data_IF_429017885418
#
_entry.id   IF_429017885418
#
_cell.length_a   1.000
_cell.length_b   1.000
_cell.length_c   1.000
_cell.angle_alpha   90.00
_cell.angle_beta   90.00
_cell.angle_gamma   90.00
#
_symmetry.space_group_name_H-M   'P 1'
#
loop_
_entity.id
_entity.type
_entity.pdbx_description
1 polymer ?
#
# COMPACT_ATOMS: atom_id res chain seq x y z
N UNK A 1 5.94 -18.48 -5.79
CA UNK A 1 6.86 -18.33 -4.59
C UNK A 1 6.73 -19.36 -3.56
N UNK A 2 7.58 -19.84 -2.45
CA UNK A 2 8.05 -20.21 -1.47
C UNK A 2 6.72 -19.20 -0.43
N UNK A 3 6.02 -19.28 0.31
CA UNK A 3 5.44 -18.12 1.50
C UNK A 3 6.34 -18.09 2.60
N UNK A 4 7.59 -18.62 2.66
CA UNK A 4 8.83 -18.49 3.32
C UNK A 4 9.40 -17.06 2.80
N UNK A 5 9.50 -17.17 1.42
CA UNK A 5 10.47 -16.22 0.83
C UNK A 5 10.70 -15.41 1.45
N UNK A 6 9.33 -14.13 1.19
CA UNK A 6 9.40 -12.65 2.09
C UNK A 6 9.64 -12.91 3.35
N UNK A 7 9.05 -13.40 4.05
CA UNK A 7 9.93 -13.28 5.57
C UNK A 7 11.35 -13.52 5.62
N UNK A 8 11.87 -14.19 4.67
CA UNK A 8 13.32 -14.56 4.77
C UNK A 8 14.03 -13.07 4.51
N UNK A 9 12.98 -12.52 3.10
CA UNK A 9 13.67 -11.19 2.48
C UNK A 9 13.58 -9.78 3.73
N UNK A 10 12.48 -10.34 3.98
CA UNK A 10 12.78 -9.36 5.19
C UNK A 10 13.60 -9.19 6.15
N UNK A 11 13.87 -10.21 6.66
CA UNK A 11 14.79 -10.92 7.98
C UNK A 11 16.08 -10.23 7.80
N UNK A 12 16.30 -10.54 5.81
CA UNK A 12 17.82 -10.02 5.51
C UNK A 12 17.86 -8.70 5.55
N UNK A 13 17.67 -7.97 5.05
CA UNK A 13 16.86 -6.41 4.87
C UNK A 13 17.19 -6.31 6.00
N UNK A 14 16.44 -6.63 7.30
CA UNK A 14 16.25 -6.23 8.64
C UNK A 14 17.95 -6.07 9.26
N UNK A 15 18.20 -7.19 9.15
CA UNK A 15 19.33 -7.38 9.41
C UNK A 15 20.40 -6.76 8.80
N UNK A 16 20.58 -6.71 7.39
CA UNK A 16 21.73 -5.62 6.86
C UNK A 16 21.46 -4.10 7.27
N UNK A 17 20.50 -3.93 7.75
CA UNK A 17 20.44 -2.04 8.18
C UNK A 17 20.56 -1.90 9.54
N UNK A 18 20.46 -3.27 10.15
CA UNK A 18 20.11 -2.96 11.89
C UNK A 18 21.35 -2.72 12.26
N UNK A 19 22.79 -2.29 11.73
CA UNK A 19 23.58 -1.63 12.48
C UNK A 19 23.86 -0.04 11.82
N UNK A 20 22.95 0.27 10.88
CA UNK A 20 23.16 1.67 10.38
C UNK A 20 23.81 1.59 9.23
N UNK A 21 23.21 1.89 8.26
CA UNK A 21 23.86 1.53 6.51
C UNK A 21 24.52 3.34 6.78
N UNK A 22 25.64 3.84 6.13
CA UNK A 22 26.34 4.80 5.43
C UNK A 22 25.25 5.73 4.55
N UNK A 23 24.74 6.78 4.52
CA UNK A 23 24.00 7.33 3.38
C UNK A 23 24.27 7.21 2.04
N UNK A 24 25.48 6.78 1.63
CA UNK A 24 25.62 6.62 -0.15
C UNK A 24 25.19 5.26 0.02
N UNK A 25 25.64 3.58 1.00
CA UNK A 25 25.08 3.07 0.48
C UNK A 25 23.30 2.60 0.75
N UNK A 26 22.42 3.71 1.06
CA UNK A 26 21.45 4.14 1.27
C UNK A 26 20.60 4.29 -0.05
N UNK A 27 21.36 5.22 -0.75
CA UNK A 27 20.94 6.00 -1.80
C UNK A 27 20.76 4.78 -2.65
N UNK A 28 22.13 3.95 -3.34
CA UNK A 28 22.39 2.70 -3.86
C UNK A 28 21.10 1.86 -3.84
N UNK A 29 20.75 1.66 -2.24
CA UNK A 29 19.47 0.73 -2.62
C UNK A 29 18.24 1.51 -2.43
N UNK A 30 18.26 2.55 -2.25
CA UNK A 30 16.61 3.51 -2.95
C UNK A 30 16.77 3.69 -4.43
N UNK A 31 17.88 3.51 -5.12
CA UNK A 31 18.26 3.33 -6.75
C UNK A 31 17.32 2.71 -7.33
N UNK A 32 18.17 1.32 -6.52
CA UNK A 32 17.73 -0.28 -6.88
C UNK A 32 16.51 -0.47 -6.60
N UNK A 33 15.96 -0.44 -5.82
CA UNK A 33 14.29 -0.44 -5.21
C UNK A 33 13.48 0.13 -6.73
N UNK A 34 13.77 1.59 -6.85
CA UNK A 34 12.88 2.52 -7.22
C UNK A 34 13.26 1.58 -9.38
N UNK A 35 14.48 1.11 -9.56
CA UNK A 35 14.55 0.29 -10.49
C UNK A 35 14.02 -0.96 -10.39
N UNK A 36 13.64 -1.61 -9.81
CA UNK A 36 13.17 -2.85 -9.65
C UNK A 36 11.53 -2.71 -9.59
N UNK A 37 10.93 -1.86 -8.70
CA UNK A 37 9.43 -1.40 -8.91
C UNK A 37 9.14 -1.14 -9.80
N UNK A 38 9.85 -0.19 -11.29
CA UNK A 38 9.81 0.53 -12.47
C UNK A 38 9.54 -1.21 -13.61
N UNK A 39 10.55 -2.06 -13.21
CA UNK A 39 10.75 -3.08 -13.93
C UNK A 39 9.16 -3.73 -13.83
N UNK A 40 8.85 -4.43 -12.21
CA UNK A 40 7.80 -5.06 -11.37
C UNK A 40 6.31 -4.41 -12.27
N UNK A 41 6.09 -3.18 -12.20
CA UNK A 41 5.10 -2.24 -12.35
C UNK A 41 5.31 -2.37 -14.73
N UNK A 42 5.91 -2.69 -15.18
CA UNK A 42 5.91 -2.88 -16.78
C UNK A 42 5.75 -4.31 -17.19
N UNK A 43 6.38 -5.21 -15.52
CA UNK A 43 6.00 -7.03 -15.97
C UNK A 43 4.66 -7.15 -16.11
N UNK A 44 4.24 -6.26 -14.84
CA UNK A 44 2.76 -6.38 -13.95
C UNK A 44 1.87 -5.92 -15.33
N UNK A 45 1.77 -5.00 -16.13
CA UNK A 45 1.60 -4.27 -17.34
C UNK A 45 1.60 -5.49 -18.63
N UNK A 46 3.15 -5.86 -18.99
CA UNK A 46 2.99 -6.93 -19.80
C UNK A 46 2.35 -7.82 -19.49
N UNK A 47 2.23 -8.66 -18.30
CA UNK A 47 1.47 -9.81 -18.03
C UNK A 47 -0.23 -9.45 -18.41
N UNK A 48 -0.84 -8.49 -18.16
CA UNK A 48 -2.08 -8.33 -18.03
C UNK A 48 -2.66 -8.55 -19.64
N UNK A 49 -1.44 -7.30 -20.58
CA UNK A 49 -1.61 -6.92 -21.95
C UNK A 49 -1.58 -8.28 -22.49
N UNK A 50 -0.56 -9.41 -22.18
CA UNK A 50 -0.27 -10.71 -23.04
C UNK A 50 -1.69 -11.44 -22.35
N UNK A 51 -2.59 -11.41 -21.80
CA UNK A 51 -3.23 -12.51 -20.86
C UNK A 51 -4.82 -11.94 -22.01
N UNK A 52 -5.50 -12.64 -22.79
CA UNK A 52 -6.99 -12.40 -23.67
C UNK A 52 -7.88 -12.50 -22.60
N UNK A 53 -8.02 -13.03 -21.77
CA UNK A 53 -8.95 -13.44 -20.67
C UNK A 53 -9.10 -12.49 -19.73
N UNK A 54 -8.09 -11.82 -19.30
CA UNK A 54 -8.07 -10.74 -18.53
C UNK A 54 -8.59 -8.95 -19.42
N UNK A 55 -7.85 -8.55 -20.46
CA UNK A 55 -8.05 -7.61 -21.32
C UNK A 55 -9.54 -7.64 -21.69
N UNK A 56 -10.22 -8.76 -22.12
CA UNK A 56 -12.15 -9.24 -22.36
C UNK A 56 -12.78 -8.70 -21.04
N UNK A 57 -12.44 -8.88 -20.09
CA UNK A 57 -12.84 -8.39 -18.58
C UNK A 57 -12.43 -7.33 -17.98
N UNK A 58 -11.81 -6.99 -18.47
CA UNK A 58 -11.13 -5.50 -17.53
C UNK A 58 -11.87 -4.39 -17.63
N UNK A 59 -13.32 -4.23 -18.08
CA UNK A 59 -13.96 -3.28 -17.40
C UNK A 59 -14.69 -3.87 -16.60
N UNK A 60 -15.41 -5.45 -16.12
CA UNK A 60 -16.16 -5.75 -15.35
C UNK A 60 -14.82 -5.83 -13.91
N UNK A 61 -13.99 -6.35 -14.10
CA UNK A 61 -12.74 -6.39 -13.06
C UNK A 61 -12.49 -4.83 -12.45
N UNK A 62 -12.47 -3.94 -13.76
CA UNK A 62 -12.23 -2.33 -12.90
C UNK A 62 -13.20 -2.03 -12.16
N UNK A 63 -14.85 -2.28 -12.40
CA UNK A 63 -16.02 -1.98 -11.58
C UNK A 63 -15.80 -2.67 -10.28
N UNK A 64 -15.82 -3.74 -10.12
CA UNK A 64 -15.28 -4.52 -8.95
C UNK A 64 -14.28 -3.85 -7.97
N UNK A 65 -13.50 -3.76 -8.52
CA UNK A 65 -11.90 -3.15 -8.07
C UNK A 65 -12.48 -1.88 -7.53
N UNK A 66 -12.84 -0.74 -8.06
CA UNK A 66 -13.79 0.38 -7.66
C UNK A 66 -15.06 -0.17 -6.07
N UNK A 67 -15.74 -0.66 -6.65
CA UNK A 67 -16.34 -1.08 -5.42
C UNK A 67 -15.87 -1.35 -4.30
N UNK A 68 -15.10 -2.39 -4.58
CA UNK A 68 -14.45 -2.91 -3.36
C UNK A 68 -12.96 -2.05 -2.70
N UNK A 69 -12.37 -1.20 -3.16
CA UNK A 69 -11.55 -0.36 -2.79
C UNK A 69 -12.33 0.93 -2.12
N UNK A 70 -13.82 1.79 -2.66
CA UNK A 70 -14.63 2.26 -1.63
C UNK A 70 -15.32 1.86 -0.59
N UNK A 71 -15.65 0.36 -0.71
CA UNK A 71 -16.28 -0.26 0.89
C UNK A 71 -14.55 -0.24 1.37
N UNK A 72 -13.60 -0.87 1.23
CA UNK A 72 -12.58 -0.90 2.11
C UNK A 72 -12.59 0.40 2.91
N UNK A 73 -12.10 1.79 2.15
CA UNK A 73 -12.20 2.82 2.40
C UNK A 73 -13.05 3.43 3.76
N UNK A 74 -14.75 2.55 2.92
CA UNK A 74 -15.77 3.55 4.19
C UNK A 74 -15.83 2.44 5.40
N UNK A 75 -15.28 1.57 5.27
CA UNK A 75 -15.45 0.58 6.36
C UNK A 75 -14.31 0.77 7.54
N UNK A 76 -12.73 0.82 6.99
CA UNK A 76 -11.60 1.49 7.38
C UNK A 76 -11.96 2.74 7.96
N UNK A 77 -12.62 4.10 7.55
CA UNK A 77 -13.30 5.28 8.06
C UNK A 77 -14.06 5.03 9.49
N UNK A 78 -14.82 3.76 9.09
CA UNK A 78 -16.30 3.82 10.18
C UNK A 78 -15.31 3.28 11.30
N UNK A 79 -14.35 1.83 10.99
CA UNK A 79 -13.25 1.77 12.33
C UNK A 79 -12.90 2.64 12.93
N UNK A 80 -12.13 3.73 12.43
CA UNK A 80 -10.97 4.79 13.05
C UNK A 80 -12.05 5.73 13.80
N UNK A 81 -13.36 5.86 13.34
CA UNK A 81 -14.52 6.77 14.04
C UNK A 81 -14.60 6.60 14.83
N UNK A 82 -14.98 5.28 15.07
CA UNK A 82 -15.70 4.20 16.29
C UNK A 82 -14.64 4.69 17.36
N UNK A 83 -12.61 4.05 17.11
CA UNK A 83 -11.96 3.52 17.80
C UNK A 83 -11.78 5.15 18.33
N UNK A 84 -12.03 6.76 17.24
CA UNK A 84 -11.76 7.59 17.72
C UNK A 84 -12.50 8.83 19.13
N UNK A 85 -13.60 8.06 18.69
CA UNK A 85 -14.84 8.17 19.53
C UNK A 85 -14.64 7.36 21.57
N UNK A 86 -13.87 6.36 21.35
CA UNK A 86 -13.83 5.40 22.45
C UNK A 86 -12.30 5.31 22.61
N UNK A 87 -11.33 5.27 22.46
CA UNK A 87 -9.93 4.65 22.58
C UNK A 87 -8.81 6.09 22.32
N UNK A 88 -8.87 7.00 21.42
CA UNK A 88 -7.68 7.45 20.63
C UNK A 88 -8.70 9.03 20.43
N UNK A 89 -8.43 9.91 21.22
CA UNK A 89 -8.98 11.50 20.91
C UNK A 89 -7.93 12.13 20.46
N UNK A 90 -8.11 12.08 18.98
CA UNK A 90 -7.20 12.64 17.95
C UNK A 90 -7.51 14.40 18.07
N UNK A 91 -7.71 15.04 18.72
CA UNK A 91 -7.99 16.01 19.34
C UNK A 91 -7.08 16.57 20.32
N UNK A 92 -7.01 15.00 21.37
CA UNK A 92 -6.38 15.49 22.62
C UNK A 92 -4.83 15.47 21.99
N UNK A 93 -4.72 14.82 21.26
CA UNK A 93 -3.24 13.97 20.33
C UNK A 93 -2.82 15.78 19.52
N UNK A 94 -3.65 15.91 18.72
CA UNK A 94 -3.31 17.72 18.27
C UNK A 94 -2.80 18.78 19.05
N UNK A 95 -3.70 18.71 20.11
CA UNK A 95 -3.43 19.85 20.85
C UNK A 95 -1.62 19.74 21.65
N UNK A 96 -1.33 18.66 21.67
CA UNK A 96 -0.38 18.23 22.35
C UNK A 96 1.25 18.79 21.35
N UNK A 97 1.01 18.81 20.33
CA UNK A 97 1.63 18.54 19.02
C UNK A 97 1.36 20.39 18.61
N UNK A 98 0.76 21.13 18.51
CA UNK A 98 0.04 22.22 18.59
C UNK A 98 1.42 23.47 19.25
N UNK A 99 2.27 22.45 20.17
CA UNK A 99 3.20 23.61 20.95
C UNK A 99 4.57 22.95 20.35
N UNK A 100 5.09 22.28 19.59
CA UNK A 100 6.22 21.91 19.38
C UNK A 100 6.35 21.92 17.56
N UNK A 101 5.47 22.74 17.27
CA UNK A 101 5.85 23.19 15.35
C UNK A 101 6.67 23.38 15.42
N UNK A 102 8.48 23.31 15.47
CA UNK A 102 8.96 23.72 14.42
C UNK A 102 8.75 23.53 12.64
N UNK A 103 8.65 24.49 12.05
CA UNK A 103 8.75 24.32 10.66
C UNK A 103 9.45 23.63 9.88
N UNK A 104 8.76 22.34 9.96
CA UNK A 104 9.21 21.01 8.99
C UNK A 104 8.52 21.25 7.50
N UNK A 105 10.01 22.01 6.71
CA UNK A 105 9.23 21.90 5.07
C UNK A 105 10.01 20.42 4.51
N UNK A 106 8.35 20.08 4.15
CA UNK A 106 8.36 18.80 3.36
C UNK A 106 8.99 18.61 1.70
N UNK A 107 9.72 18.24 1.65
CA UNK A 107 10.67 17.31 0.49
C UNK A 107 9.17 17.37 -0.24
N UNK A 108 9.08 18.57 -0.98
CA UNK A 108 7.70 18.41 -1.90
C UNK A 108 7.79 17.77 -3.31
N UNK A 109 9.03 17.47 -3.64
CA UNK A 109 9.26 17.10 -5.37
C UNK A 109 9.60 15.64 -5.62
N UNK A 110 10.02 15.23 -5.20
CA UNK A 110 10.35 13.94 -5.50
C UNK A 110 8.95 12.72 -5.40
N UNK A 111 8.14 12.95 -4.60
CA UNK A 111 7.04 11.71 -4.56
C UNK A 111 5.64 11.88 -5.32
N UNK A 112 5.51 13.19 -6.16
CA UNK A 112 4.86 13.56 -6.72
C UNK A 112 4.95 12.98 -8.04
N UNK A 113 6.09 12.90 -8.43
CA UNK A 113 6.71 11.90 -9.98
C UNK A 113 5.75 10.32 -9.86
N UNK A 114 6.00 9.65 -8.70
CA UNK A 114 6.31 8.09 -8.74
C UNK A 114 4.70 7.85 -8.88
N UNK A 115 3.73 8.92 -8.33
CA UNK A 115 2.53 8.96 -8.64
C UNK A 115 2.14 8.54 -9.42
N UNK A 116 2.51 8.84 -10.71
CA UNK A 116 2.18 9.26 -11.69
C UNK A 116 3.45 7.82 -12.95
N UNK A 117 4.08 8.30 -12.38
CA UNK A 117 5.41 6.80 -13.04
C UNK A 117 4.73 5.51 -13.07
N UNK A 118 4.48 5.31 -11.68
CA UNK A 118 3.77 3.86 -11.51
C UNK A 118 2.94 3.23 -12.49
N UNK A 119 1.61 4.03 -12.06
CA UNK A 119 0.66 3.82 -13.30
C UNK A 119 0.88 4.19 -14.46
N UNK A 120 1.56 4.56 -14.98
CA UNK A 120 2.06 5.01 -16.43
C UNK A 120 2.72 3.89 -17.16
N UNK A 121 3.68 3.02 -16.29
CA UNK A 121 4.65 1.99 -16.71
C UNK A 121 3.33 0.38 -17.07
N UNK A 122 2.49 0.54 -15.89
CA UNK A 122 1.91 -1.04 -15.96
C UNK A 122 0.45 0.09 -17.69
N UNK A 123 0.37 1.06 -17.42
CA UNK A 123 -0.31 1.29 -18.81
C UNK A 123 0.39 0.91 -20.08
N UNK A 124 1.52 1.51 -20.18
CA UNK A 124 2.53 1.40 -20.87
C UNK A 124 2.80 -0.50 -21.18
N UNK A 125 2.81 -0.82 -19.99
CA UNK A 125 3.40 -3.07 -20.10
C UNK A 125 2.20 -3.16 -21.05
N UNK A 126 0.36 -2.69 -20.52
CA UNK A 126 -0.65 -3.43 -21.27
C UNK A 126 -0.31 -2.66 -22.74
N UNK A 127 -0.31 -2.07 -22.71
CA UNK A 127 -0.13 -1.29 -24.69
C UNK A 127 0.89 -2.16 -25.15
N UNK A 128 2.46 -2.50 -24.82
CA UNK A 128 3.43 -3.13 -25.22
C UNK A 128 2.80 -4.68 -25.94
N UNK A 129 2.28 -5.52 -24.44
CA UNK A 129 1.58 -6.83 -24.55
C UNK A 129 1.18 -6.85 -25.18
N UNK A 130 -0.20 -6.27 -25.43
CA UNK A 130 -1.57 -6.06 -26.57
C UNK A 130 -1.03 -5.91 -27.48
N UNK A 131 -0.19 -5.09 -28.27
CA UNK A 131 -0.05 -4.63 -29.26
C UNK A 131 1.65 -5.02 -29.96
N UNK A 132 2.39 -5.39 -29.14
CA UNK A 132 3.63 -5.73 -29.77
C UNK A 132 3.73 -6.80 -29.47
N UNK A 133 3.84 -7.62 -28.35
CA UNK A 133 4.45 -8.78 -27.33
C UNK A 133 3.46 -9.91 -27.31
N UNK A 134 3.14 -10.50 -28.45
CA UNK A 134 1.86 -11.76 -28.34
C UNK A 134 2.41 -12.81 -28.05
N UNK A 135 3.72 -12.92 -28.03
CA UNK A 135 4.19 -14.24 -27.24
C UNK A 135 5.43 -13.77 -26.20
N UNK A 136 5.46 -12.96 -25.16
CA UNK A 136 6.44 -13.33 -24.64
C UNK A 136 6.62 -14.45 -23.66
N UNK A 137 7.68 -15.19 -23.50
CA UNK A 137 7.84 -16.37 -22.48
C UNK A 137 7.72 -16.32 -21.20
N UNK A 138 6.48 -16.69 -20.84
CA UNK A 138 5.54 -16.64 -19.23
C UNK A 138 7.04 -16.80 -18.46
N UNK A 139 7.43 -17.73 -18.54
CA UNK A 139 8.66 -18.24 -17.66
C UNK A 139 10.29 -16.73 -17.57
N UNK A 140 10.06 -16.13 -18.73
CA UNK A 140 11.05 -14.87 -18.56
C UNK A 140 9.84 -13.85 -17.56
N UNK A 141 8.38 -13.44 -17.71
CA UNK A 141 7.75 -12.54 -17.28
C UNK A 141 7.82 -12.91 -15.80
N UNK A 142 7.55 -14.38 -15.31
CA UNK A 142 8.00 -14.43 -13.76
C UNK A 142 9.06 -15.02 -13.45
N UNK A 143 9.88 -15.03 -13.93
CA UNK A 143 11.22 -15.24 -13.28
C UNK A 143 11.51 -13.50 -13.35
N UNK A 144 11.54 -12.17 -13.68
CA UNK A 144 11.38 -10.84 -13.86
C UNK A 144 10.74 -10.81 -12.53
N UNK A 145 9.57 -11.22 -12.56
CA UNK A 145 8.43 -10.82 -11.21
C UNK A 145 9.01 -10.69 -9.79
N UNK A 146 9.56 -12.62 -9.95
CA UNK A 146 10.04 -13.06 -8.55
C UNK A 146 11.25 -12.10 -8.06
N UNK A 147 12.17 -11.83 -9.41
CA UNK A 147 13.23 -11.12 -8.80
C UNK A 147 13.28 -9.83 -8.55
N UNK A 148 12.48 -9.38 -9.14
CA UNK A 148 11.53 -7.74 -8.46
C UNK A 148 10.95 -8.19 -7.33
N UNK A 149 10.42 -8.84 -7.38
CA UNK A 149 9.56 -8.95 -5.60
C UNK A 149 10.63 -9.49 -4.83
N UNK A 150 11.73 -9.96 -5.13
CA UNK A 150 12.71 -10.65 -3.74
C UNK A 150 13.58 -9.04 -3.82
N UNK A 151 13.62 -8.32 -5.05
CA UNK A 151 14.53 -7.09 -4.33
C UNK A 151 13.35 -5.71 -3.35
N UNK A 152 12.27 -5.88 -3.63
CA UNK A 152 11.36 -5.10 -3.07
C UNK A 152 11.38 -5.71 -1.44
N UNK A 153 11.16 -6.57 -1.33
CA UNK A 153 11.01 -7.33 0.02
C UNK A 153 12.01 -7.07 0.96
N UNK A 154 13.22 -7.35 0.26
CA UNK A 154 14.99 -7.21 0.90
C UNK A 154 15.06 -4.99 0.93
N UNK A 155 14.65 -4.44 0.00
CA UNK A 155 14.17 -3.26 0.26
C UNK A 155 13.42 -2.69 1.07
N UNK A 156 12.26 -3.55 1.56
CA UNK A 156 11.14 -2.24 2.37
C UNK A 156 12.03 -3.50 4.02
N UNK A 157 12.80 -4.39 4.14
CA UNK A 157 13.73 -4.76 5.25
C UNK A 157 14.74 -3.97 5.73
N UNK A 158 15.12 -3.23 4.35
CA UNK A 158 16.35 -2.30 4.93
C UNK A 158 15.77 -0.98 5.40
N UNK A 159 14.07 -0.85 4.96
CA UNK A 159 13.40 0.99 5.19
C UNK A 159 13.20 0.14 6.71
N UNK A 160 12.99 -0.81 7.42
CA UNK A 160 12.10 -1.28 8.69
C UNK A 160 13.68 -1.17 9.53
N UNK A 161 14.83 -1.60 9.30
CA UNK A 161 15.73 -1.30 9.79
C UNK A 161 16.41 -0.01 10.67
N UNK A 162 16.19 0.41 9.22
CA UNK A 162 16.26 2.07 9.48
C UNK A 162 15.65 3.39 10.15
N UNK A 163 13.72 2.62 10.03
CA UNK A 163 13.07 3.26 10.47
C UNK A 163 12.78 3.64 11.96
N UNK A 164 14.17 3.39 13.01
CA UNK A 164 13.93 3.49 14.35
C UNK A 164 13.33 4.60 14.96
N UNK A 165 13.13 5.55 14.24
CA UNK A 165 12.65 7.00 14.49
C UNK A 165 10.89 6.82 14.96
N UNK A 166 10.55 5.93 14.21
CA UNK A 166 8.81 5.28 14.28
C UNK A 166 8.83 5.20 15.57
N UNK A 167 9.70 4.29 16.18
CA UNK A 167 9.64 3.95 17.58
C UNK A 167 9.41 4.67 18.49
N UNK A 168 10.72 5.58 18.54
CA UNK A 168 10.64 6.90 19.33
C UNK A 168 9.40 7.53 19.29
N UNK A 169 8.73 8.28 18.26
CA UNK A 169 7.18 8.61 18.33
C UNK A 169 6.33 7.80 18.71
N UNK A 170 5.93 6.78 18.70
CA UNK A 170 5.15 5.75 19.10
C UNK A 170 5.50 5.60 20.62
N UNK A 171 7.12 5.93 21.34
CA UNK A 171 6.75 5.84 22.78
C UNK A 171 6.04 7.49 23.26
N UNK A 172 6.66 8.14 22.32
CA UNK A 172 5.61 9.82 22.79
C UNK A 172 4.38 10.15 22.54
N UNK A 173 4.21 9.53 21.12
CA UNK A 173 2.66 9.79 21.76
C UNK A 173 1.86 8.38 22.42
N UNK A 174 2.07 7.40 23.12
CA UNK A 174 2.08 6.58 23.69
C UNK A 174 1.50 5.35 23.02
N UNK A 175 1.04 3.82 23.19
CA UNK A 175 0.71 2.92 22.48
C UNK A 175 -0.79 2.67 22.64
N UNK A 176 -1.25 3.95 22.45
CA UNK A 176 -2.59 4.10 21.62
C UNK A 176 -2.96 4.67 20.37
N UNK A 177 -1.51 5.05 20.05
CA UNK A 177 -1.42 4.93 18.19
C UNK A 177 -1.65 4.08 17.81
N UNK A 178 -1.59 3.13 17.99
CA UNK A 178 -1.15 1.78 17.30
C UNK A 178 -2.43 1.35 17.37
N UNK A 179 -3.74 1.64 17.76
CA UNK A 179 -5.37 1.67 17.53
C UNK A 179 -5.52 1.76 15.98
N UNK A 180 -4.83 2.95 15.62
CA UNK A 180 -5.09 3.51 14.54
C UNK A 180 -5.27 2.78 13.24
N UNK A 181 -3.73 1.96 13.22
CA UNK A 181 -3.65 1.86 12.09
C UNK A 181 -4.05 -0.23 11.93
N UNK A 182 -4.14 -0.58 13.16
CA UNK A 182 -5.46 -1.88 13.60
C UNK A 182 -6.97 -1.46 13.24
N UNK A 183 -7.55 -0.54 13.36
CA UNK A 183 -8.82 -0.06 12.86
C UNK A 183 -8.76 -0.12 10.90
N UNK A 184 -7.60 0.80 10.70
CA UNK A 184 -7.17 0.49 9.37
C UNK A 184 -7.42 -0.69 8.80
N UNK A 185 -6.72 -1.44 9.25
CA UNK A 185 -6.42 -2.77 8.93
C UNK A 185 -7.58 -3.96 8.96
N UNK A 186 -8.20 -3.90 10.18
CA UNK A 186 -9.64 -4.57 10.59
C UNK A 186 -10.45 -4.13 9.37
N UNK A 187 -10.92 -2.73 9.13
CA UNK A 187 -11.59 -2.03 8.36
C UNK A 187 -11.58 -2.48 6.93
N UNK A 188 -10.59 -2.75 6.31
CA UNK A 188 -9.78 -2.90 5.01
C UNK A 188 -10.17 -4.39 4.89
N UNK A 189 -10.12 -5.39 5.35
CA UNK A 189 -10.04 -6.35 5.58
C UNK A 189 -11.83 -6.98 5.69
N UNK A 190 -12.51 -6.31 6.08
CA UNK A 190 -14.12 -6.22 6.78
C UNK A 190 -14.66 -5.67 5.38
N UNK A 191 -14.38 -5.00 4.80
CA UNK A 191 -14.68 -4.18 3.69
C UNK A 191 -14.64 -5.38 2.55
N UNK A 192 -13.19 -6.27 2.19
CA UNK A 192 -12.97 -6.71 1.14
C UNK A 192 -14.01 -7.95 1.57
N UNK A 193 -14.35 -8.40 2.86
CA UNK A 193 -15.07 -9.28 3.12
C UNK A 193 -16.50 -9.28 2.59
N UNK A 194 -16.68 -7.90 3.03
CA UNK A 194 -18.38 -8.12 3.05
C UNK A 194 -18.83 -8.16 1.14
N UNK A 195 -18.26 -6.80 0.64
CA UNK A 195 -18.24 -6.84 -1.02
C UNK A 195 -17.63 -8.00 -1.57
N UNK A 196 -16.97 -8.74 -1.37
CA UNK A 196 -16.19 -10.39 -1.71
C UNK A 196 -17.96 -10.76 -1.91
N UNK A 197 -18.37 -11.06 -0.61
CA UNK A 197 -19.83 -11.59 -0.25
C UNK A 197 -20.83 -11.38 -1.72
N UNK A 198 -21.14 -10.49 -1.23
CA UNK A 198 -22.12 -9.56 -2.13
C UNK A 198 -21.66 -9.82 -3.49
N UNK A 199 -20.93 -9.17 -4.18
CA UNK A 199 -20.55 -9.46 -5.32
C UNK A 199 -19.93 -10.86 -6.18
N UNK A 200 -19.86 -11.72 -5.56
CA UNK A 200 -19.26 -12.93 -5.64
C UNK A 200 -18.19 -13.27 -6.31
N UNK A 201 -17.02 -12.41 -5.79
CA UNK A 201 -15.98 -12.40 -5.92
C UNK A 201 -15.23 -13.07 -5.32
N UNK A 202 -14.28 -14.04 -5.21
CA UNK A 202 -13.34 -15.02 -4.65
C UNK A 202 -13.04 -14.11 -3.16
N UNK A 203 -13.17 -14.97 -2.42
CA UNK A 203 -12.74 -14.42 -1.16
C UNK A 203 -11.18 -14.08 -1.00
N UNK A 204 -10.21 -14.94 -1.52
CA UNK A 204 -8.88 -14.59 -1.62
C UNK A 204 -8.40 -13.15 -2.75
N UNK A 205 -9.12 -12.97 -3.65
CA UNK A 205 -9.24 -11.78 -4.57
C UNK A 205 -9.54 -10.78 -3.72
N UNK A 206 -11.20 -10.41 -3.21
CA UNK A 206 -11.40 -9.57 -2.07
C UNK A 206 -11.05 -9.22 -1.37
N UNK A 207 -10.04 -10.08 -0.08
CA UNK A 207 -9.67 -9.54 1.12
C UNK A 207 -8.61 -9.25 0.77
N UNK A 208 -7.57 -10.33 -0.04
CA UNK A 208 -6.25 -9.52 -0.07
C UNK A 208 -6.13 -8.55 -0.97
N UNK A 209 -6.42 -8.40 -1.89
CA UNK A 209 -6.45 -6.47 -2.58
C UNK A 209 -6.88 -5.63 -1.43
N UNK A 210 -8.08 -5.78 -0.71
CA UNK A 210 -8.30 -4.46 0.19
C UNK A 210 -7.68 -4.94 1.05
N UNK A 211 -6.74 -5.80 1.67
CA UNK A 211 -6.01 -5.60 2.89
C UNK A 211 -4.69 -5.39 2.13
N UNK A 212 -3.94 -4.92 1.41
CA UNK A 212 -3.02 -4.37 0.39
C UNK A 212 -2.87 -2.91 1.04
N UNK A 213 -4.24 -2.44 1.53
CA UNK A 213 -3.99 -1.02 2.10
C UNK A 213 -3.56 0.16 1.71
N UNK A 214 -3.56 0.31 -0.06
CA UNK A 214 -2.59 1.41 -0.57
C UNK A 214 -1.49 0.73 -1.13
N UNK A 215 -1.11 -0.23 -0.52
CA UNK A 215 0.42 -0.96 -0.93
C UNK A 215 0.07 -1.52 -2.74
N UNK A 216 0.09 -0.89 -3.34
CA UNK A 216 -0.56 -1.31 -5.14
C UNK A 216 0.60 -2.43 -5.91
N UNK A 217 2.08 -2.17 -5.56
CA UNK A 217 2.90 -2.99 -5.93
C UNK A 217 3.66 -4.16 -5.45
N UNK A 218 3.37 -3.96 -4.06
CA UNK A 218 3.75 -5.46 -3.33
C UNK A 218 2.40 -5.99 -3.68
N UNK A 219 1.36 -5.65 -3.46
CA UNK A 219 -0.10 -6.63 -3.42
C UNK A 219 -0.39 -7.23 -4.81
N UNK A 220 0.06 -6.06 -6.32
CA UNK A 220 -0.46 -6.49 -7.58
C UNK A 220 0.58 -8.13 -7.82
N UNK A 221 1.88 -7.79 -7.35
CA UNK A 221 2.89 -8.76 -7.47
C UNK A 221 2.74 -9.86 -7.06
N UNK A 222 2.25 -9.84 -5.98
CA UNK A 222 2.36 -11.03 -4.76
C UNK A 222 0.91 -11.68 -5.71
N UNK A 223 -0.39 -10.99 -5.26
CA UNK A 223 -1.27 -11.84 -5.79
C UNK A 223 -1.47 -12.43 -7.33
N UNK A 224 -0.27 -11.68 -7.73
CA UNK A 224 0.07 -11.89 -9.55
C UNK A 224 0.71 -13.65 -9.22
N UNK A 225 2.21 -13.84 -8.52
CA UNK A 225 2.64 -14.87 -7.87
C UNK A 225 1.75 -16.01 -7.60
N UNK A 226 1.04 -15.57 -6.87
CA UNK A 226 -0.26 -16.96 -5.90
C UNK A 226 -1.11 -17.14 -6.66
N UNK A 227 -1.72 -16.30 -7.19
CA UNK A 227 -2.74 -16.66 -8.09
C UNK A 227 -3.18 -15.87 -9.51
N UNK A 228 -2.23 -15.72 -9.99
CA UNK A 228 -2.09 -15.15 -11.43
C UNK A 228 -2.60 -14.01 -11.71
N UNK A 229 -2.96 -14.01 -13.16
CA UNK A 229 -2.44 -12.79 -13.41
C UNK A 229 -4.06 -11.62 -12.90
N UNK A 230 -5.15 -12.12 -13.15
CA UNK A 230 -6.37 -12.14 -12.91
C UNK A 230 -6.61 -11.40 -11.56
N UNK A 231 -5.93 -11.98 -10.31
CA UNK A 231 -5.97 -11.74 -8.82
C UNK A 231 -4.69 -10.85 -8.80
N UNK A 232 -3.74 -10.84 -9.59
CA UNK A 232 -2.58 -9.63 -9.45
C UNK A 232 -3.25 -8.14 -10.44
N UNK A 233 -4.64 -8.09 -10.88
CA UNK A 233 -5.30 -7.08 -11.63
C UNK A 233 -5.87 -6.77 -10.28
N UNK A 234 -6.42 -7.27 -9.88
CA UNK A 234 -7.38 -6.96 -8.86
C UNK A 234 -6.72 -6.32 -7.67
N UNK A 235 -5.46 -7.25 -7.19
CA UNK A 235 -4.76 -6.38 -6.25
C UNK A 235 -3.70 -5.30 -6.65
N UNK A 236 -3.81 -5.19 -7.73
CA UNK A 236 -3.21 -3.63 -8.30
C UNK A 236 -4.29 -2.38 -8.57
N UNK A 237 -5.00 -2.53 -8.74
CA UNK A 237 -6.11 -1.72 -9.33
C UNK A 237 -7.16 -1.59 -7.88
N UNK A 238 -7.14 -1.94 -7.12
CA UNK A 238 -8.02 -2.40 -5.58
C UNK A 238 -7.07 -1.04 -4.82
N UNK A 239 -6.25 -1.04 -4.89
CA UNK A 239 -4.82 -0.13 -4.36
C UNK A 239 -4.94 0.94 -4.76
N UNK A 240 -4.75 1.10 -5.99
CA UNK A 240 -4.14 2.24 -7.16
C UNK A 240 -5.63 3.50 -6.62
N UNK A 241 -7.17 2.88 -6.87
CA UNK A 241 -8.05 3.57 -6.90
C UNK A 241 -8.03 3.67 -5.49
N UNK A 242 -8.32 3.14 -3.93
CA UNK A 242 -7.81 3.69 -3.60
C UNK A 242 -7.30 4.66 -2.91
N UNK A 243 -6.00 5.19 -3.65
CA UNK A 243 -5.73 6.53 -3.30
C UNK A 243 -6.35 7.40 -4.20
N UNK A 244 -6.95 7.40 -5.37
CA UNK A 244 -7.64 7.89 -5.92
C UNK A 244 -9.12 8.42 -5.27
N UNK A 245 -9.42 7.89 -5.00
CA UNK A 245 -11.04 7.86 -3.96
C UNK A 245 -11.12 8.21 -2.87
N UNK A 246 -9.48 7.94 -2.06
CA UNK A 246 -9.41 9.10 -1.09
C UNK A 246 -9.33 10.34 -1.11
N UNK A 247 -8.86 10.44 -1.89
CA UNK A 247 -8.82 12.21 -2.29
C UNK A 247 -10.16 12.68 -2.80
N UNK A 248 -11.18 12.11 -3.76
CA UNK A 248 -11.84 12.11 -4.45
C UNK A 248 -13.19 12.58 -2.89
N UNK A 249 -13.14 11.48 -2.10
CA UNK A 249 -13.85 11.35 -0.76
C UNK A 249 -13.44 12.39 0.18
N UNK A 250 -12.29 12.79 0.39
CA UNK A 250 -11.98 13.84 1.43
C UNK A 250 -12.73 14.99 1.99
N UNK A 251 -13.50 15.62 1.38
CA UNK A 251 -14.61 16.39 2.21
C UNK A 251 -15.28 15.49 2.78
N UNK A 252 -16.07 14.37 2.19
CA UNK A 252 -16.94 13.49 3.32
C UNK A 252 -16.07 13.07 4.28
N UNK A 253 -14.83 12.36 3.80
CA UNK A 253 -14.31 11.81 5.01
C UNK A 253 -13.71 12.69 6.46
N UNK A 254 -13.58 14.05 6.40
CA UNK A 254 -13.72 14.79 6.92
C UNK A 254 -14.82 14.98 7.68
N UNK A 255 -15.85 15.00 7.34
CA UNK A 255 -17.25 14.97 7.85
C UNK A 255 -17.78 13.70 8.94
N UNK A 256 -17.16 12.44 8.84
CA UNK A 256 -16.92 11.54 9.49
C UNK A 256 -16.18 11.58 10.84
N UNK A 257 -15.00 11.64 10.95
CA UNK A 257 -13.87 11.85 11.88
C UNK A 257 -13.08 12.31 11.30
N UNK A 258 -11.97 13.39 11.87
CA UNK A 258 -10.38 13.36 11.50
C UNK A 258 -9.62 12.43 11.34
N UNK A 259 -9.75 11.39 12.04
CA UNK A 259 -8.90 10.05 11.48
C UNK A 259 -9.24 9.13 10.25
N UNK A 260 -10.55 9.78 9.81
CA UNK A 260 -10.97 9.13 8.34
C UNK A 260 -10.53 9.56 7.12
N UNK A 261 -9.59 10.81 7.35
CA UNK A 261 -8.95 10.82 5.82
C UNK A 261 -7.59 9.91 5.89
N UNK A 262 -7.14 9.84 7.11
CA UNK A 262 -5.93 8.80 7.62
C UNK A 262 -6.47 7.61 7.39
N UNK A 263 -7.53 6.85 7.67
CA UNK A 263 -7.76 5.70 7.55
C UNK A 263 -7.69 5.36 6.10
N UNK A 264 -8.55 5.99 5.33
CA UNK A 264 -8.95 6.16 3.78
C UNK A 264 -7.16 6.07 2.94
N UNK A 265 -6.35 6.92 3.24
CA UNK A 265 -5.17 6.76 2.68
C UNK A 265 -4.16 5.49 3.19
N UNK A 266 -4.10 4.94 4.54
CA UNK A 266 -3.77 4.20 4.74
C UNK A 266 -2.37 4.00 4.84
N UNK A 267 -2.00 3.04 4.60
CA UNK A 267 -0.37 2.78 3.59
C UNK A 267 0.38 3.78 3.20
N UNK A 268 -0.45 4.09 2.18
CA UNK A 268 0.02 5.56 1.14
C UNK A 268 0.20 6.49 1.94
N UNK A 269 -0.34 6.96 3.29
CA UNK A 269 0.41 8.08 4.30
C UNK A 269 1.48 7.91 4.68
N UNK A 270 1.87 7.17 4.21
CA UNK A 270 3.98 6.83 4.59
C UNK A 270 4.54 7.63 3.30
N UNK A 271 4.04 7.98 1.77
CA UNK A 271 4.03 8.72 0.73
C UNK A 271 3.06 9.32 -0.32
N UNK A 272 2.38 8.69 -1.29
CA UNK A 272 1.58 9.14 -1.74
C UNK A 272 0.69 10.07 -1.22
N UNK A 273 0.06 9.47 -0.74
CA UNK A 273 -1.08 10.05 0.70
C UNK A 273 -0.67 11.20 1.54
N UNK A 274 0.79 10.93 1.97
CA UNK A 274 0.96 12.39 3.19
C UNK A 274 0.63 13.62 2.66
N UNK A 275 1.16 14.12 1.78
CA UNK A 275 0.55 15.52 1.44
C UNK A 275 -0.88 15.89 1.22
N UNK A 276 -1.87 14.94 0.57
CA UNK A 276 -2.94 15.47 1.00
C UNK A 276 -3.73 15.15 2.41
N UNK A 277 -3.52 14.00 2.79
CA UNK A 277 -4.44 13.70 3.97
C UNK A 277 -3.46 14.97 4.81
N UNK A 278 -2.52 15.28 5.22
CA UNK A 278 -1.71 16.51 6.29
C UNK A 278 -2.38 17.78 5.83
N UNK A 279 -2.67 18.24 4.02
CA UNK A 279 -3.35 19.21 4.06
C UNK A 279 -4.48 19.23 4.41
N UNK A 280 -5.71 18.51 4.35
CA UNK A 280 -6.71 17.72 4.97
C UNK A 280 -7.37 17.53 6.68
N UNK A 281 -6.21 17.20 7.07
CA UNK A 281 -6.63 16.65 8.33
C UNK A 281 -5.08 17.78 9.51
N UNK A 282 -4.35 18.92 9.07
CA UNK A 282 -3.26 19.39 9.44
C UNK A 282 -1.86 19.01 9.66
N UNK A 283 -1.09 19.58 9.91
CA UNK A 283 0.54 19.07 10.43
C UNK A 283 0.51 18.57 11.45
N UNK A 284 -0.33 18.76 12.35
CA UNK A 284 0.14 17.74 13.64
C UNK A 284 -0.62 16.26 13.72
N UNK A 285 -1.94 15.95 12.91
CA UNK A 285 -2.31 15.02 12.49
C UNK A 285 -1.66 14.57 11.12
N UNK A 286 -1.08 15.10 10.59
CA UNK A 286 -0.11 14.66 9.17
C UNK A 286 0.98 13.60 9.80
N UNK A 287 1.55 14.53 11.23
CA UNK A 287 2.30 13.34 11.93
C UNK A 287 2.14 12.12 12.30
N UNK A 288 0.71 11.81 12.68
CA UNK A 288 -0.60 10.74 12.85
C UNK A 288 -0.36 9.52 11.68
N UNK A 289 -0.83 10.43 10.20
CA UNK A 289 -0.78 9.66 8.94
C UNK A 289 0.56 8.82 8.81
N UNK A 290 1.56 9.95 8.92
CA UNK A 290 2.96 9.28 8.73
C UNK A 290 3.22 8.10 9.82
N UNK A 291 3.07 8.12 10.52
CA UNK A 291 3.24 7.08 11.76
C UNK A 291 2.34 6.02 11.21
N UNK A 292 0.68 5.98 11.41
CA UNK A 292 0.47 5.06 10.75
C UNK A 292 0.17 4.60 9.64
N UNK A 293 0.67 4.82 8.88
CA UNK A 293 1.07 4.54 6.85
C UNK A 293 2.09 4.01 7.21
N UNK A 294 3.32 4.45 7.66
CA UNK A 294 4.48 3.56 8.03
C UNK A 294 4.46 1.91 9.26
N UNK A 295 3.58 2.19 9.68
CA UNK A 295 3.40 0.61 10.48
C UNK A 295 2.84 -0.12 9.25
N UNK A 296 1.96 0.47 8.51
CA UNK A 296 0.99 -0.07 7.58
C UNK A 296 1.72 -0.79 6.77
N UNK A 297 2.30 0.17 6.14
CA UNK A 297 3.44 -0.11 4.70
C UNK A 297 4.10 -1.78 5.41
N UNK A 298 4.92 -1.27 6.60
CA UNK A 298 5.48 -3.07 7.51
C UNK A 298 4.36 -3.79 7.77
N UNK A 299 3.13 -3.90 7.98
CA UNK A 299 2.45 -4.86 8.39
C UNK A 299 1.93 -5.57 7.04
N UNK A 300 1.57 -5.03 6.13
CA UNK A 300 1.73 -5.61 4.47
C UNK A 300 2.27 -6.61 4.07
N UNK A 301 3.52 -6.69 3.62
CA UNK A 301 4.18 -7.47 3.69
C UNK A 301 4.38 -8.80 4.08
N UNK A 302 4.10 -8.61 5.51
CA UNK A 302 3.97 -9.41 6.63
C UNK A 302 2.72 -10.37 6.29
N UNK A 303 1.49 -9.55 6.16
CA UNK A 303 -0.19 -10.01 6.18
C UNK A 303 -0.08 -10.67 5.39
N UNK A 304 0.11 -10.26 4.34
CA UNK A 304 -0.28 -11.04 2.62
C UNK A 304 0.52 -12.33 2.48
N UNK A 305 1.63 -12.74 2.69
CA UNK A 305 1.62 -14.31 2.78
C UNK A 305 1.13 -15.06 3.76
N UNK A 306 0.63 -14.19 4.95
CA UNK A 306 -0.34 -14.61 6.03
C UNK A 306 -1.73 -15.04 5.52
N UNK A 307 -1.88 -13.91 4.61
CA UNK A 307 -3.24 -13.80 4.27
C UNK A 307 -3.69 -15.13 2.89
N UNK A 308 -2.65 -15.45 2.01
CA UNK A 308 -3.21 -16.42 1.29
C UNK A 308 -3.02 -17.95 1.95
N UNK A 309 -2.10 -17.89 3.05
CA UNK A 309 -2.12 -19.15 3.99
C UNK A 309 -3.46 -19.44 4.60
N UNK A 310 -4.35 -18.45 4.71
CA UNK A 310 -5.71 -18.50 5.37
C UNK A 310 -6.87 -18.67 4.06
N UNK A 311 -6.78 -17.85 2.91
CA UNK A 311 -7.99 -18.24 2.02
C UNK A 311 -7.47 -17.96 0.64
#
# INVERSE_FOLDING_TARGET
>A
MNSLIPFICLGVGTAISWRGLPDTVLKVFDWIINIALVILMLVIGLNIGTSPEVMNNLGGIGVSCVILSVAAILTSALFVSVLEKTVLPLEETRKRFSGDSGDRETEESSYSLLIIIMPACIVIGIIIGWFVLHSVSETILDTALTISLVLLYVGVGVSLGENKGVFKYIKSLGLKILFLPLGVFLGSITGGLIIGLILHIPLNYAVISTSGMGYYSLTGAMMTDYYGIEAGTYGFIVNVTRDVFTIILMPLLLKISKGSPIAAGAAGCMDTMLVPVTKAVGTELGIVALISGTILTFVVPVWLPIAHMIF
#
